data_IF_448876399056
#
_entry.id   IF_448876399056
#
_cell.length_a   1.000
_cell.length_b   1.000
_cell.length_c   1.000
_cell.angle_alpha   90.00
_cell.angle_beta   90.00
_cell.angle_gamma   90.00
#
_symmetry.space_group_name_H-M   'P 1'
#
loop_
_entity.id
_entity.type
_entity.pdbx_description
1 polymer ?
#
# COMPACT_ATOMS: atom_id res chain seq x y z
N UNK A 1 65.66 7.40 20.69
CA UNK A 1 66.58 7.21 22.04
C UNK A 1 65.36 6.42 23.13
N UNK A 2 66.16 5.40 23.95
CA UNK A 2 65.64 5.21 25.28
C UNK A 2 64.36 4.00 24.69
N UNK A 3 64.87 1.94 25.12
CA UNK A 3 64.38 0.92 25.00
C UNK A 3 63.59 1.07 26.17
N UNK A 4 62.95 0.19 26.53
CA UNK A 4 62.28 -0.24 27.88
C UNK A 4 61.13 -1.57 27.09
N UNK A 5 61.34 -2.83 27.34
CA UNK A 5 61.98 -3.33 28.25
C UNK A 5 60.87 -4.33 29.25
N UNK A 6 60.71 -5.97 28.26
CA UNK A 6 59.88 -6.88 28.10
C UNK A 6 60.49 -7.80 29.45
N UNK A 7 60.25 -8.24 30.51
CA UNK A 7 60.46 -8.81 31.77
C UNK A 7 59.40 -10.50 31.42
N UNK A 8 60.03 -11.40 31.93
CA UNK A 8 59.10 -12.28 31.73
C UNK A 8 58.28 -13.00 33.19
N UNK A 9 57.25 -14.25 32.41
CA UNK A 9 56.02 -14.60 33.35
C UNK A 9 56.54 -15.67 34.32
N UNK A 10 55.72 -15.98 35.33
CA UNK A 10 55.66 -17.34 35.94
C UNK A 10 54.17 -18.13 35.51
N UNK A 11 54.15 -19.03 34.94
CA UNK A 11 53.49 -20.29 34.81
C UNK A 11 52.43 -20.56 36.44
N UNK A 12 51.49 -20.53 36.70
CA UNK A 12 51.48 -22.01 37.32
C UNK A 12 49.75 -22.65 37.43
N UNK A 13 49.35 -23.77 37.17
CA UNK A 13 48.50 -24.39 36.49
C UNK A 13 47.49 -24.41 37.63
N UNK A 14 45.88 -24.68 37.03
CA UNK A 14 45.32 -26.08 37.48
C UNK A 14 43.78 -26.18 37.08
N UNK A 15 43.35 -27.39 36.20
CA UNK A 15 42.38 -27.91 36.39
C UNK A 15 40.98 -27.43 36.59
N UNK A 16 39.77 -27.56 36.02
CA UNK A 16 38.62 -27.84 36.36
C UNK A 16 37.27 -27.69 36.63
N UNK A 17 36.44 -27.17 35.60
CA UNK A 17 34.80 -27.68 35.09
C UNK A 17 34.07 -26.87 35.91
N UNK A 18 32.99 -26.40 35.08
CA UNK A 18 31.53 -26.28 35.50
C UNK A 18 31.13 -25.00 35.21
N UNK A 19 30.11 -25.16 34.11
CA UNK A 19 28.73 -23.98 34.30
C UNK A 19 28.95 -22.49 33.27
N UNK A 20 28.23 -22.28 32.08
CA UNK A 20 27.71 -21.99 31.55
C UNK A 20 27.32 -20.76 32.20
N UNK A 21 27.83 -19.32 31.82
CA UNK A 21 26.89 -18.31 32.09
C UNK A 21 27.48 -16.99 30.80
N UNK A 22 26.00 -17.00 29.97
CA UNK A 22 26.55 -16.14 29.08
C UNK A 22 26.65 -14.39 29.88
N UNK A 23 27.68 -14.01 29.75
CA UNK A 23 28.31 -12.38 29.98
C UNK A 23 27.61 -11.52 28.98
N UNK A 24 27.05 -10.21 29.07
CA UNK A 24 27.07 -9.49 27.78
C UNK A 24 27.88 -9.42 27.32
N UNK A 25 27.85 -9.29 25.94
CA UNK A 25 29.09 -8.73 25.09
C UNK A 25 29.13 -7.32 25.32
N UNK A 26 29.98 -6.95 25.49
CA UNK A 26 30.45 -5.61 26.16
C UNK A 26 30.18 -4.64 25.14
N UNK A 27 29.35 -3.29 24.33
CA UNK A 27 28.88 -2.92 23.42
C UNK A 27 30.39 -2.24 23.09
N UNK A 28 31.66 -1.75 23.73
CA UNK A 28 32.71 -1.53 23.62
C UNK A 28 33.27 -2.24 22.47
N UNK A 29 33.12 -3.94 22.58
CA UNK A 29 33.95 -4.64 21.72
C UNK A 29 33.50 -4.46 20.15
N UNK A 30 31.92 -4.15 20.28
CA UNK A 30 31.29 -4.09 19.15
C UNK A 30 31.87 -2.67 17.91
N UNK A 31 32.13 -1.92 18.72
CA UNK A 31 32.13 -0.57 18.18
C UNK A 31 33.85 -0.82 17.78
N UNK A 32 34.66 -1.42 18.33
CA UNK A 32 36.28 -1.19 17.77
C UNK A 32 36.43 -2.57 16.71
N UNK A 33 35.29 -3.36 16.63
CA UNK A 33 35.40 -4.18 15.44
C UNK A 33 34.74 -3.93 14.05
N UNK A 34 33.79 -3.09 14.15
CA UNK A 34 33.09 -2.34 12.86
C UNK A 34 33.32 -0.68 12.38
N UNK A 35 34.40 -0.17 13.14
CA UNK A 35 34.85 1.24 12.80
C UNK A 35 35.66 1.22 11.76
N UNK A 36 35.22 1.47 10.87
CA UNK A 36 36.11 1.97 9.54
C UNK A 36 36.11 3.10 8.84
N UNK A 37 36.31 3.69 7.82
CA UNK A 37 36.10 4.67 7.64
C UNK A 37 34.86 4.93 6.26
N UNK A 38 34.38 3.84 6.19
CA UNK A 38 33.15 3.69 5.37
C UNK A 38 32.20 2.93 5.90
N UNK A 39 32.49 2.96 7.38
CA UNK A 39 30.70 2.81 8.28
C UNK A 39 30.36 3.91 8.45
N UNK A 40 28.81 4.15 8.45
CA UNK A 40 28.11 5.33 8.33
C UNK A 40 28.01 5.50 9.80
N UNK A 41 28.02 4.68 10.49
CA UNK A 41 27.61 4.70 12.22
C UNK A 41 28.99 4.78 13.60
N UNK A 42 30.34 4.96 12.82
CA UNK A 42 31.21 5.30 13.00
C UNK A 42 32.24 6.33 13.24
N UNK A 43 31.71 7.56 12.36
CA UNK A 43 32.59 8.32 11.89
C UNK A 43 31.89 9.65 12.98
N UNK A 44 32.90 9.86 14.02
CA UNK A 44 32.95 11.19 14.57
C UNK A 44 32.18 10.87 16.43
N UNK A 45 31.56 9.58 16.98
CA UNK A 45 30.71 9.20 18.11
C UNK A 45 32.05 9.04 19.10
N UNK A 46 32.73 8.68 19.03
CA UNK A 46 34.07 8.09 19.62
C UNK A 46 33.87 8.90 21.08
N UNK A 47 33.34 10.05 21.52
CA UNK A 47 33.91 11.36 22.48
C UNK A 47 33.01 11.60 23.45
N UNK A 48 31.37 10.91 23.73
CA UNK A 48 30.39 11.01 24.30
C UNK A 48 30.45 10.05 25.11
N UNK A 49 29.79 10.15 26.30
CA UNK A 49 29.05 9.11 27.20
C UNK A 49 27.69 9.54 27.28
N UNK A 50 26.84 8.52 26.12
CA UNK A 50 25.74 8.71 26.80
C UNK A 50 25.52 7.58 25.96
N UNK A 51 24.15 6.90 26.17
CA UNK A 51 23.46 5.53 25.80
C UNK A 51 22.77 6.48 24.15
N UNK A 52 23.50 5.57 23.32
CA UNK A 52 23.25 6.12 21.98
C UNK A 52 22.30 4.59 21.18
N UNK A 53 21.41 4.57 20.79
CA UNK A 53 20.56 4.27 19.47
C UNK A 53 21.28 4.36 18.85
N UNK A 54 21.77 2.79 18.11
CA UNK A 54 22.13 2.87 16.71
C UNK A 54 21.09 2.66 15.96
N UNK A 55 21.24 3.58 14.70
CA UNK A 55 20.58 3.19 14.07
C UNK A 55 20.08 1.92 12.95
N UNK A 56 19.26 0.90 12.87
CA UNK A 56 18.93 -0.29 11.73
C UNK A 56 20.03 -0.15 10.63
N UNK A 57 20.92 -1.41 10.21
CA UNK A 57 21.89 -1.55 9.66
C UNK A 57 21.43 -1.20 8.06
N UNK A 58 22.27 -0.24 7.19
CA UNK A 58 21.50 -0.23 6.51
C UNK A 58 22.56 -1.28 4.97
N UNK A 59 21.27 -1.92 4.20
CA UNK A 59 22.13 -2.92 3.05
C UNK A 59 22.68 -2.01 2.11
N UNK A 60 23.82 -2.39 1.55
CA UNK A 60 24.02 -2.36 -0.09
C UNK A 60 22.70 -3.22 -1.02
N UNK A 61 22.46 -2.30 -1.69
CA UNK A 61 21.08 -2.96 -2.67
C UNK A 61 21.55 -3.25 -4.01
N UNK A 62 21.48 -4.45 -4.52
CA UNK A 62 22.31 -4.39 -6.18
C UNK A 62 20.86 -5.53 -6.98
N UNK A 63 20.51 -4.85 -8.23
CA UNK A 63 19.70 -4.97 -8.58
C UNK A 63 19.67 -5.77 -10.53
N UNK A 64 19.39 -6.82 -10.52
CA UNK A 64 19.87 -7.39 -11.88
C UNK A 64 18.39 -8.34 -12.48
N UNK A 65 18.25 -8.53 -13.71
CA UNK A 65 17.64 -8.89 -14.29
C UNK A 65 17.99 -10.67 -14.56
N UNK A 66 17.24 -11.41 -14.13
CA UNK A 66 17.07 -13.49 -14.25
C UNK A 66 16.23 -13.64 -14.55
N UNK A 67 16.38 -15.18 -15.49
CA UNK A 67 15.23 -15.64 -16.24
C UNK A 67 13.58 -15.50 -15.47
N UNK A 68 13.45 -15.45 -14.40
CA UNK A 68 12.23 -15.41 -13.55
C UNK A 68 11.39 -14.25 -13.36
N UNK A 69 12.40 -12.90 -13.91
CA UNK A 69 12.01 -11.39 -13.69
C UNK A 69 12.98 -11.13 -12.72
N UNK A 70 12.88 -9.80 -12.07
CA UNK A 70 14.15 -8.77 -11.41
C UNK A 70 14.37 -10.01 -10.23
N UNK A 71 15.70 -9.64 -10.03
CA UNK A 71 16.35 -10.07 -8.95
C UNK A 71 16.94 -8.66 -7.87
N UNK A 72 16.61 -8.28 -7.07
CA UNK A 72 17.13 -7.51 -5.79
C UNK A 72 18.34 -8.29 -4.66
N UNK A 73 19.28 -7.75 -4.16
CA UNK A 73 20.41 -8.56 -3.93
C UNK A 73 20.29 -7.68 -2.83
N UNK A 74 20.75 -8.08 -1.22
CA UNK A 74 20.32 -7.15 -0.37
C UNK A 74 21.98 -7.80 0.67
N UNK A 75 23.08 -6.92 0.58
CA UNK A 75 23.85 -7.08 1.61
C UNK A 75 24.28 -6.25 2.75
N UNK A 76 24.10 -6.69 3.90
CA UNK A 76 24.64 -6.16 5.23
C UNK A 76 26.13 -6.82 5.63
N UNK A 77 26.74 -5.33 5.65
CA UNK A 77 28.14 -5.54 5.98
C UNK A 77 28.14 -6.23 7.75
N UNK A 78 27.96 -4.88 8.25
CA UNK A 78 27.92 -5.22 9.66
C UNK A 78 27.32 -6.50 10.49
N UNK A 79 26.48 -7.81 9.80
CA UNK A 79 26.54 -8.96 9.97
C UNK A 79 26.64 -10.19 9.42
N UNK A 80 27.72 -9.11 8.21
CA UNK A 80 28.44 -10.14 7.26
C UNK A 80 27.43 -11.35 6.68
N UNK A 81 26.32 -10.79 6.07
CA UNK A 81 25.41 -11.28 5.63
C UNK A 81 24.75 -10.87 3.83
N UNK A 82 24.19 -11.61 3.38
CA UNK A 82 23.50 -11.34 2.38
C UNK A 82 21.61 -12.12 1.81
N UNK A 83 20.93 -11.52 1.39
CA UNK A 83 19.90 -12.13 0.63
C UNK A 83 19.56 -12.04 -0.65
N UNK A 84 18.95 -12.83 -1.09
CA UNK A 84 18.30 -12.68 -2.63
C UNK A 84 16.88 -12.86 -2.87
N UNK A 85 16.08 -11.94 -3.66
CA UNK A 85 14.82 -12.07 -3.87
C UNK A 85 15.29 -12.09 -5.50
N UNK A 86 14.57 -13.25 -5.73
CA UNK A 86 14.65 -13.28 -7.55
C UNK A 86 12.47 -13.61 -7.56
N UNK A 87 12.73 -13.19 -9.18
CA UNK A 87 11.18 -13.45 -9.39
C UNK A 87 10.26 -12.38 -9.31
N UNK A 88 10.72 -11.23 -9.16
CA UNK A 88 10.43 -9.68 -8.68
C UNK A 88 9.56 -9.60 -10.08
N UNK A 89 8.53 -8.54 -9.40
CA UNK A 89 8.13 -7.90 -10.61
C UNK A 89 8.83 -6.49 -10.66
N UNK A 90 8.76 -6.11 -11.75
CA UNK A 90 9.52 -4.20 -11.83
C UNK A 90 8.87 -3.17 -10.70
N UNK A 91 7.40 -3.71 -10.40
CA UNK A 91 6.61 -2.70 -9.55
C UNK A 91 6.98 -2.52 -8.12
N UNK A 92 7.03 -4.41 -7.98
CA UNK A 92 7.58 -4.90 -6.64
C UNK A 92 9.00 -4.32 -6.15
N UNK A 93 9.81 -4.31 -7.47
CA UNK A 93 11.45 -4.14 -6.73
C UNK A 93 10.85 -2.47 -6.77
N UNK A 94 10.81 -2.00 -7.37
CA UNK A 94 10.27 0.05 -6.94
C UNK A 94 9.66 0.21 -6.10
N UNK A 95 8.62 -0.76 -5.28
CA UNK A 95 7.94 -0.69 -4.40
C UNK A 95 9.06 -0.78 -2.45
N UNK A 96 9.78 -2.25 -3.11
CA UNK A 96 10.62 -2.40 -2.05
C UNK A 96 11.87 -1.32 -1.90
N UNK A 97 12.42 -0.58 -3.13
CA UNK A 97 13.34 0.62 -3.51
C UNK A 97 12.64 2.04 -2.51
N UNK A 98 11.39 2.01 -2.63
CA UNK A 98 10.70 2.93 -2.01
C UNK A 98 10.65 2.83 -0.03
N UNK A 99 10.34 1.82 -0.02
CA UNK A 99 10.28 1.44 1.58
C UNK A 99 11.18 0.78 2.24
N UNK A 100 12.16 0.87 1.49
CA UNK A 100 13.40 0.39 2.30
C UNK A 100 14.63 1.27 2.21
N UNK A 101 15.56 1.24 3.25
CA UNK A 101 16.74 2.49 3.25
C UNK A 101 17.79 1.71 2.98
N UNK A 102 18.43 1.91 2.64
CA UNK A 102 20.15 1.51 1.58
C UNK A 102 20.94 2.52 1.66
N UNK A 103 22.07 1.94 1.85
CA UNK A 103 23.25 2.87 1.50
C UNK A 103 24.52 3.13 0.39
N UNK A 104 23.98 1.96 -0.32
CA UNK A 104 24.47 2.14 -1.85
C UNK A 104 23.54 1.83 -2.49
N UNK A 105 23.56 1.87 -4.07
CA UNK A 105 22.72 0.61 -5.15
C UNK A 105 23.87 0.55 -6.21
N UNK A 106 23.53 -0.27 -6.66
CA UNK A 106 23.97 -0.92 -7.83
C UNK A 106 23.11 -1.48 -8.63
N UNK A 107 23.03 -1.04 -9.82
CA UNK A 107 22.39 -1.50 -11.29
C UNK A 107 23.54 -2.08 -11.75
N UNK A 108 22.70 -4.03 -12.38
CA UNK A 108 23.70 -5.04 -13.27
C UNK A 108 23.47 -4.41 -14.75
N UNK A 109 24.70 -4.56 -15.55
CA UNK A 109 24.41 -4.22 -17.04
C UNK A 109 23.14 -5.36 -17.74
N UNK A 110 22.72 -6.36 -17.23
CA UNK A 110 21.75 -7.29 -17.48
C UNK A 110 20.19 -6.50 -17.94
N UNK A 111 20.24 -5.38 -17.19
CA UNK A 111 18.79 -4.46 -16.92
C UNK A 111 18.68 -3.41 -18.34
N UNK A 112 20.02 -3.62 -18.97
CA UNK A 112 20.28 -2.63 -20.12
C UNK A 112 19.45 -3.32 -21.33
N UNK A 113 19.25 -4.91 -21.30
CA UNK A 113 18.83 -5.40 -22.45
C UNK A 113 17.03 -5.91 -22.17
N UNK A 114 16.68 -5.30 -22.71
CA UNK A 114 15.10 -5.83 -22.43
C UNK A 114 14.66 -7.27 -23.25
N UNK A 115 13.53 -7.15 -23.18
CA UNK A 115 12.73 -9.11 -23.84
C UNK A 115 12.44 -8.21 -25.44
N UNK A 116 12.52 -6.94 -25.70
CA UNK A 116 12.27 -6.39 -27.12
C UNK A 116 13.62 -5.88 -28.05
N UNK A 117 14.46 -6.49 -27.30
CA UNK A 117 16.06 -6.08 -27.81
C UNK A 117 15.80 -4.53 -28.25
N UNK A 118 15.63 -3.60 -27.72
CA UNK A 118 16.30 -1.92 -27.73
C UNK A 118 16.92 -1.80 -27.00
N UNK A 119 18.12 -1.57 -26.62
CA UNK A 119 19.19 -1.01 -25.96
C UNK A 119 18.72 0.41 -25.16
N UNK A 120 17.63 0.93 -24.87
CA UNK A 120 17.20 1.79 -24.39
C UNK A 120 16.49 1.16 -23.22
N UNK A 121 17.12 1.01 -21.99
CA UNK A 121 16.55 0.93 -20.83
C UNK A 121 16.21 2.45 -20.26
N UNK A 122 14.84 3.26 -20.35
CA UNK A 122 14.20 4.17 -19.31
C UNK A 122 13.57 5.48 -20.04
N UNK A 123 12.55 4.75 -21.46
CA UNK A 123 11.76 6.00 -21.15
C UNK A 123 10.60 5.33 -21.90
N UNK A 124 10.66 4.08 -22.07
CA UNK A 124 9.05 3.67 -22.33
C UNK A 124 9.03 2.23 -22.74
N UNK A 125 7.91 1.33 -21.77
CA UNK A 125 8.11 0.29 -21.84
C UNK A 125 8.35 -0.69 -20.36
N UNK A 126 8.99 -1.73 -20.52
CA UNK A 126 9.36 -2.57 -19.65
C UNK A 126 10.71 -2.18 -19.25
N UNK A 127 10.74 -2.00 -18.14
CA UNK A 127 12.32 -1.32 -17.17
C UNK A 127 12.07 0.45 -16.69
N UNK A 128 10.73 1.27 -17.42
CA UNK A 128 10.84 2.27 -17.14
C UNK A 128 10.39 2.98 -15.90
N UNK A 129 9.58 2.40 -15.24
CA UNK A 129 8.90 2.30 -13.75
C UNK A 129 10.76 2.19 -12.70
N UNK A 130 11.06 1.47 -13.11
CA UNK A 130 12.43 1.07 -12.37
C UNK A 130 13.26 1.93 -12.79
N UNK A 131 13.46 2.49 -14.14
CA UNK A 131 14.57 3.83 -14.46
C UNK A 131 14.11 5.10 -13.87
N UNK A 132 12.49 5.56 -13.46
CA UNK A 132 11.88 6.44 -13.68
C UNK A 132 12.36 6.80 -11.63
N UNK A 133 12.30 5.62 -10.73
CA UNK A 133 13.11 5.28 -9.21
C UNK A 133 14.33 5.67 -9.29
N UNK A 134 15.25 4.89 -10.16
CA UNK A 134 16.39 4.83 -10.08
C UNK A 134 17.39 6.19 -10.33
N UNK A 135 16.56 6.90 -11.45
CA UNK A 135 16.91 8.24 -12.46
C UNK A 135 17.23 9.63 -11.21
N UNK A 136 16.42 9.57 -10.15
CA UNK A 136 16.46 10.31 -9.32
C UNK A 136 17.61 10.20 -7.94
N UNK A 137 18.66 8.92 -7.90
CA UNK A 137 18.94 8.22 -6.73
C UNK A 137 20.33 8.31 -7.61
N UNK A 138 21.31 7.73 -6.54
CA UNK A 138 22.94 7.97 -6.72
C UNK A 138 22.81 6.27 -6.87
N UNK A 139 23.66 5.43 -8.22
CA UNK A 139 23.48 4.58 -8.27
C UNK A 139 24.93 4.28 -9.25
N UNK A 140 25.85 3.16 -8.91
CA UNK A 140 26.79 2.54 -10.13
C UNK A 140 26.88 1.40 -10.68
N UNK A 141 27.26 0.98 -11.95
CA UNK A 141 26.64 0.00 -12.54
C UNK A 141 28.12 -1.01 -12.43
N UNK A 142 27.43 -1.97 -12.66
CA UNK A 142 28.08 -3.34 -12.17
C UNK A 142 27.91 -4.16 -13.81
N UNK A 143 28.95 -5.58 -13.78
CA UNK A 143 29.02 -6.44 -14.68
C UNK A 143 29.86 -7.72 -13.86
N UNK A 144 29.32 -8.88 -14.46
CA UNK A 144 29.78 -10.52 -13.78
C UNK A 144 28.62 -10.79 -13.58
N UNK A 145 28.85 -11.67 -12.58
CA UNK A 145 28.04 -12.53 -12.00
C UNK A 145 27.31 -11.66 -10.51
N UNK A 146 26.30 -11.53 -10.45
CA UNK A 146 25.43 -10.23 -9.87
C UNK A 146 26.03 -10.69 -8.05
N UNK A 147 25.82 -11.66 -8.00
CA UNK A 147 26.33 -11.70 -6.16
C UNK A 147 27.63 -11.30 -6.09
N UNK A 148 28.57 -12.37 -7.06
CA UNK A 148 29.84 -12.41 -6.66
C UNK A 148 30.57 -10.62 -6.49
N UNK A 149 29.97 -10.22 -7.43
CA UNK A 149 30.89 -8.44 -8.05
C UNK A 149 29.96 -7.98 -7.13
N UNK A 150 28.82 -8.09 -6.49
CA UNK A 150 28.46 -6.71 -5.47
C UNK A 150 29.01 -7.00 -4.15
N UNK A 151 29.38 -8.31 -3.95
CA UNK A 151 30.19 -8.90 -2.58
C UNK A 151 31.21 -8.07 -3.19
N UNK A 152 32.24 -8.26 -3.87
CA UNK A 152 33.41 -7.22 -4.17
C UNK A 152 33.26 -5.89 -3.74
N UNK A 153 32.27 -4.79 -4.51
CA UNK A 153 32.06 -4.10 -4.25
C UNK A 153 31.93 -3.60 -2.95
N UNK A 154 30.80 -4.71 -2.16
CA UNK A 154 30.99 -4.13 -0.41
C UNK A 154 32.22 -4.22 -0.16
N UNK A 155 33.03 -5.52 -0.51
CA UNK A 155 34.53 -5.34 -0.07
C UNK A 155 35.35 -3.64 0.00
N UNK A 156 35.27 -3.62 -1.49
CA UNK A 156 35.59 -2.48 -1.71
C UNK A 156 35.58 -0.61 -1.39
N UNK A 157 34.27 -1.23 -1.19
CA UNK A 157 33.45 -0.11 -0.11
C UNK A 157 33.41 -0.03 1.66
N UNK A 158 33.73 -0.81 1.86
CA UNK A 158 34.24 -1.34 3.24
C UNK A 158 35.46 -1.51 3.78
N UNK A 159 36.67 -1.73 2.79
CA UNK A 159 37.79 -1.77 3.35
C UNK A 159 38.47 -3.08 3.54
N UNK A 160 37.12 -4.09 3.24
CA UNK A 160 37.05 -5.42 4.25
C UNK A 160 37.97 -6.02 3.42
N UNK A 161 39.18 -7.63 3.98
CA UNK A 161 39.86 -8.20 3.28
C UNK A 161 38.86 -9.15 2.35
N UNK A 162 39.79 -9.41 1.15
CA UNK A 162 39.30 -10.04 -0.08
C UNK A 162 38.80 -11.99 0.68
N UNK A 163 39.42 -12.47 1.51
CA UNK A 163 39.08 -13.44 2.15
C UNK A 163 37.90 -13.24 3.56
N UNK A 164 37.23 -12.17 2.93
CA UNK A 164 35.56 -11.99 3.96
C UNK A 164 34.87 -12.92 3.58
N UNK A 165 34.31 -13.72 4.26
CA UNK A 165 33.06 -14.19 3.43
C UNK A 165 31.76 -13.99 4.58
N UNK A 166 30.62 -13.95 3.14
CA UNK A 166 29.52 -13.51 3.33
C UNK A 166 28.37 -14.56 3.40
N UNK A 167 27.85 -14.57 4.45
CA UNK A 167 26.66 -15.68 4.62
C UNK A 167 25.36 -15.69 3.96
N UNK A 168 25.08 -16.33 3.01
CA UNK A 168 23.74 -16.86 2.27
C UNK A 168 22.56 -16.87 3.42
N UNK A 169 21.73 -15.87 3.70
CA UNK A 169 20.42 -15.99 4.48
C UNK A 169 19.28 -15.84 3.97
N UNK A 170 19.29 -16.19 2.06
CA UNK A 170 18.15 -16.19 1.42
C UNK A 170 17.13 -17.19 1.84
N UNK A 171 15.96 -17.30 2.37
CA UNK A 171 14.81 -17.82 2.60
C UNK A 171 14.15 -18.36 1.16
N UNK A 172 13.82 -19.41 1.13
CA UNK A 172 13.72 -20.42 -0.50
C UNK A 172 11.79 -19.81 -0.77
N UNK A 173 12.01 -18.57 -1.59
CA UNK A 173 10.51 -18.13 -2.13
C UNK A 173 9.26 -19.04 -3.08
N UNK A 174 10.04 -20.91 -2.98
CA UNK A 174 9.43 -21.46 -4.41
C UNK A 174 7.95 -21.72 -3.85
N UNK A 175 7.30 -21.55 -2.35
CA UNK A 175 6.01 -21.38 -2.03
C UNK A 175 5.05 -19.82 -1.25
N UNK A 176 6.31 -18.99 -1.87
CA UNK A 176 5.31 -17.64 -1.60
C UNK A 176 4.75 -17.11 -2.57
N UNK A 177 3.69 -16.75 -2.31
CA UNK A 177 2.56 -15.85 -3.46
C UNK A 177 4.31 -14.83 -4.09
N UNK A 178 4.16 -15.09 -5.73
CA UNK A 178 4.64 -14.10 -6.19
C UNK A 178 3.82 -12.85 -6.53
N UNK A 179 4.75 -12.02 -6.93
CA UNK A 179 3.86 -10.27 -7.24
C UNK A 179 3.49 -10.53 -8.57
N UNK A 180 1.98 -9.87 -8.45
CA UNK A 180 1.68 -10.12 -9.63
C UNK A 180 1.88 -8.48 -10.36
N UNK A 181 2.08 -8.20 -12.20
CA UNK A 181 2.28 -7.77 -12.59
C UNK A 181 0.83 -6.45 -12.20
N UNK A 182 1.33 -5.21 -12.89
CA UNK A 182 -0.18 -4.56 -12.30
C UNK A 182 -0.85 -4.54 -13.47
N UNK A 183 0.13 -4.70 -15.24
CA UNK A 183 -1.34 -5.40 -16.12
C UNK A 183 -2.31 -7.12 -15.60
N UNK A 184 -1.39 -7.42 -14.82
CA UNK A 184 -2.18 -8.70 -14.33
C UNK A 184 -3.11 -8.35 -13.37
N UNK A 185 -2.64 -7.77 -12.53
CA UNK A 185 -3.71 -7.36 -11.51
C UNK A 185 -4.84 -6.39 -11.73
N UNK A 186 -4.74 -5.83 -12.81
CA UNK A 186 -6.18 -4.60 -13.31
C UNK A 186 -6.79 -5.68 -14.42
N UNK A 187 -6.36 -6.74 -15.38
CA UNK A 187 -6.98 -7.62 -16.09
C UNK A 187 -7.20 -8.51 -15.17
N UNK A 188 -7.17 -9.35 -14.70
CA UNK A 188 -8.16 -10.22 -13.34
C UNK A 188 -9.01 -9.26 -13.11
N UNK A 189 -8.84 -7.64 -12.57
CA UNK A 189 -9.59 -7.07 -11.81
C UNK A 189 -9.74 -7.45 -10.03
N UNK A 190 -8.57 -7.27 -9.56
CA UNK A 190 -8.22 -6.98 -8.29
C UNK A 190 -7.91 -5.75 -7.80
N UNK A 191 -7.22 -5.22 -9.41
CA UNK A 191 -7.29 -3.47 -9.47
C UNK A 191 -8.09 -3.36 -10.46
N UNK A 192 -9.33 -2.12 -9.77
CA UNK A 192 -10.40 -2.15 -10.60
C UNK A 192 -10.37 -0.75 -11.15
N UNK A 193 -9.97 -0.71 -12.53
CA UNK A 193 -9.24 0.53 -13.85
C UNK A 193 -10.70 0.08 -14.50
N UNK A 194 -10.99 2.13 -14.64
CA UNK A 194 -12.02 2.15 -15.85
C UNK A 194 -11.74 2.14 -17.14
N UNK A 195 -12.46 1.47 -18.15
CA UNK A 195 -12.46 1.05 -19.11
C UNK A 195 -11.70 -0.12 -18.96
N UNK A 196 -11.27 -1.02 -18.41
CA UNK A 196 -10.83 -2.45 -18.15
C UNK A 196 -11.64 -3.14 -17.88
N UNK A 197 -12.75 -3.92 -18.44
CA UNK A 197 -13.12 -5.52 -17.65
C UNK A 197 -13.00 -6.01 -16.84
N UNK A 198 -13.32 -6.60 -15.74
CA UNK A 198 -12.58 -7.67 -14.35
C UNK A 198 -12.96 -8.44 -15.09
N UNK A 199 -12.20 -9.76 -15.62
CA UNK A 199 -12.04 -11.08 -15.10
C UNK A 199 -12.71 -12.36 -14.20
N UNK A 200 -12.52 -10.92 -13.24
CA UNK A 200 -13.39 -12.15 -11.96
C UNK A 200 -14.84 -11.29 -11.95
N UNK A 201 -14.90 -9.94 -12.33
CA UNK A 201 -16.52 -10.16 -12.45
C UNK A 201 -17.22 -10.77 -13.53
N UNK A 202 -16.51 -11.27 -14.49
CA UNK A 202 -17.33 -12.32 -15.06
C UNK A 202 -17.14 -13.38 -14.65
N UNK A 203 -16.23 -13.91 -14.24
CA UNK A 203 -16.33 -15.50 -13.42
C UNK A 203 -16.92 -15.66 -12.21
N UNK A 204 -17.22 -14.50 -11.92
CA UNK A 204 -17.91 -14.77 -10.24
C UNK A 204 -19.27 -14.41 -10.80
N UNK A 205 -20.48 -14.80 -9.45
CA UNK A 205 -21.38 -14.04 -9.78
C UNK A 205 -21.50 -12.36 -9.24
N UNK A 206 -22.68 -11.82 -9.26
CA UNK A 206 -22.64 -10.14 -9.56
C UNK A 206 -22.57 -10.03 -8.22
N UNK A 207 -22.82 -10.83 -6.58
CA UNK A 207 -22.69 -10.45 -5.50
C UNK A 207 -21.16 -10.60 -5.22
N UNK A 208 -20.33 -11.37 -5.53
CA UNK A 208 -18.88 -10.89 -5.10
C UNK A 208 -18.50 -9.71 -5.48
N UNK A 209 -18.17 -8.66 -4.71
CA UNK A 209 -17.49 -7.61 -4.53
C UNK A 209 -16.58 -7.73 -3.24
N UNK A 210 -15.32 -7.55 -3.72
CA UNK A 210 -13.81 -7.65 -2.68
C UNK A 210 -13.49 -8.91 -2.22
N UNK A 211 -11.97 -8.23 -2.15
CA UNK A 211 -11.21 -9.65 -1.92
C UNK A 211 -11.66 -10.67 -0.65
N UNK A 212 -12.08 -10.32 1.00
CA UNK A 212 -13.00 -11.14 1.29
C UNK A 212 -13.95 -11.60 1.19
N UNK A 213 -14.38 -11.26 0.60
CA UNK A 213 -15.59 -12.25 -0.13
C UNK A 213 -15.27 -13.26 -0.96
N UNK A 214 -14.52 -12.72 -1.91
CA UNK A 214 -13.96 -14.06 -2.67
C UNK A 214 -13.22 -15.07 -2.03
N UNK A 215 -12.67 -14.42 -0.94
CA UNK A 215 -11.97 -15.61 -0.30
C UNK A 215 -12.79 -16.50 0.60
N UNK A 216 -13.90 -15.78 0.78
CA UNK A 216 -15.52 -16.70 1.83
C UNK A 216 -16.05 -17.39 0.54
N UNK A 217 -16.01 -17.17 -0.48
CA UNK A 217 -16.53 -18.25 -1.13
C UNK A 217 -16.04 -19.43 -1.73
N UNK A 218 -14.73 -19.23 -1.64
CA UNK A 218 -13.81 -20.13 -2.48
C UNK A 218 -13.42 -21.26 -1.00
N UNK A 219 -13.55 -20.82 0.08
CA UNK A 219 -13.05 -21.39 1.12
C UNK A 219 -14.68 -22.41 1.48
N UNK A 220 -15.79 -21.54 1.25
CA UNK A 220 -17.33 -22.21 1.17
C UNK A 220 -17.36 -23.21 0.22
N UNK A 221 -16.81 -22.92 -0.99
CA UNK A 221 -16.95 -24.26 -2.06
C UNK A 221 -15.95 -25.33 -1.39
N UNK A 222 -15.14 -24.93 -0.84
CA UNK A 222 -13.88 -26.63 -0.60
C UNK A 222 -14.88 -26.91 0.91
N UNK A 223 -15.24 -26.42 1.78
CA UNK A 223 -16.10 -26.72 3.37
C UNK A 223 -17.57 -27.52 2.24
N UNK A 224 -17.82 -26.98 0.75
CA UNK A 224 -19.27 -27.80 0.86
C UNK A 224 -19.18 -28.93 -0.17
N UNK A 225 -17.75 -28.90 -0.40
CA UNK A 225 -17.04 -30.00 -1.70
C UNK A 225 -16.93 -31.28 -0.32
N UNK A 226 -16.40 -30.76 0.96
CA UNK A 226 -15.96 -31.93 1.50
C UNK A 226 -17.16 -32.38 1.94
N UNK A 227 -18.28 -31.80 2.59
CA UNK A 227 -19.15 -31.92 3.29
C UNK A 227 -20.63 -33.01 2.35
N UNK A 228 -20.26 -32.66 1.05
CA UNK A 228 -21.38 -33.70 0.28
C UNK A 228 -19.92 -34.44 0.09
N UNK A 229 -20.55 -36.00 0.50
CA UNK A 229 -20.08 -37.17 -0.20
C UNK A 229 -19.84 -37.45 -1.58
N UNK A 230 -20.44 -36.96 -2.29
CA UNK A 230 -20.31 -37.04 -3.48
C UNK A 230 -19.32 -36.77 -3.89
N UNK A 231 -18.94 -35.51 -3.42
CA UNK A 231 -17.87 -33.80 -4.22
C UNK A 231 -16.13 -34.66 -3.18
N UNK A 232 -16.61 -35.03 -2.10
CA UNK A 232 -15.11 -35.48 -1.78
C UNK A 232 -14.03 -35.97 -3.11
N UNK A 233 -14.79 -37.16 -3.41
CA UNK A 233 -13.48 -37.24 -4.28
C UNK A 233 -13.39 -36.20 -5.90
N UNK A 234 -14.11 -35.60 -5.58
CA UNK A 234 -13.53 -34.32 -6.76
C UNK A 234 -12.57 -33.53 -5.74
N UNK A 235 -12.80 -32.95 -4.39
CA UNK A 235 -11.72 -32.61 -3.33
C UNK A 235 -10.61 -33.40 -3.39
N UNK A 236 -10.33 -34.40 -3.70
CA UNK A 236 -9.01 -35.68 -2.94
C UNK A 236 -8.24 -35.07 -4.64
N UNK A 237 -9.10 -35.33 -5.49
CA UNK A 237 -8.19 -34.80 -6.88
C UNK A 237 -7.88 -33.40 -7.02
N UNK A 238 -8.53 -32.20 -6.34
CA UNK A 238 -7.76 -30.98 -6.28
C UNK A 238 -6.52 -30.66 -5.50
N UNK A 239 -6.48 -31.75 -4.51
CA UNK A 239 -5.50 -31.61 -3.77
C UNK A 239 -4.26 -31.68 -3.94
N UNK A 240 -3.75 -32.35 -5.21
CA UNK A 240 -2.63 -32.73 -5.53
C UNK A 240 -2.03 -31.82 -6.97
N UNK A 241 -2.94 -31.04 -7.46
CA UNK A 241 -2.85 -29.93 -8.20
C UNK A 241 -2.46 -28.78 -6.94
N UNK A 242 -3.20 -28.17 -6.43
CA UNK A 242 -3.16 -27.72 -5.56
C UNK A 242 -1.69 -27.83 -4.48
N UNK A 243 -1.42 -28.88 -3.90
CA UNK A 243 -0.03 -28.80 -3.39
C UNK A 243 0.96 -28.43 -4.15
N UNK A 244 0.74 -29.05 -5.49
CA UNK A 244 2.19 -28.89 -6.66
C UNK A 244 2.15 -27.58 -6.69
N UNK A 245 1.14 -26.38 -6.91
CA UNK A 245 1.00 -24.83 -6.80
C UNK A 245 1.28 -24.05 -6.36
N UNK A 246 0.79 -24.67 -4.70
CA UNK A 246 0.84 -23.77 -3.65
C UNK A 246 2.18 -24.26 -2.82
N UNK A 247 2.86 -24.95 -2.96
CA UNK A 247 3.54 -25.88 -2.05
C UNK A 247 3.23 -26.40 -0.69
N UNK A 248 2.15 -26.49 -0.36
CA UNK A 248 1.75 -26.83 0.61
C UNK A 248 0.93 -28.06 0.82
N UNK A 249 2.00 -29.08 1.50
CA UNK A 249 1.64 -30.36 1.40
C UNK A 249 0.76 -30.85 3.02
N UNK A 250 -0.54 -30.38 2.90
CA UNK A 250 -1.62 -30.79 4.30
C UNK A 250 -2.21 -31.36 3.72
N UNK A 251 -2.59 -32.12 5.02
CA UNK A 251 -4.16 -33.09 4.94
C UNK A 251 -5.27 -32.10 5.02
N UNK A 252 -6.71 -33.22 3.86
CA UNK A 252 -7.65 -32.35 3.79
C UNK A 252 -8.31 -31.70 4.80
N UNK A 253 -8.31 -32.61 6.19
CA UNK A 253 -8.92 -32.37 6.78
C UNK A 253 -8.17 -31.08 7.82
N UNK A 254 -7.20 -31.10 7.78
CA UNK A 254 -6.61 -29.70 8.09
C UNK A 254 -7.07 -28.62 7.30
N UNK A 255 -6.68 -28.76 6.12
CA UNK A 255 -7.60 -27.80 4.81
C UNK A 255 -8.49 -27.05 5.12
N UNK A 256 -9.40 -27.97 5.49
CA UNK A 256 -10.91 -27.75 5.38
C UNK A 256 -11.15 -27.02 6.74
N UNK A 257 -10.82 -27.49 8.07
CA UNK A 257 -10.85 -26.96 9.27
C UNK A 257 -9.71 -25.58 9.64
N UNK A 258 -9.41 -24.99 8.60
CA UNK A 258 -8.90 -23.64 8.22
C UNK A 258 -9.67 -22.91 7.38
N UNK A 259 -10.27 -23.63 6.33
CA UNK A 259 -11.27 -23.34 5.15
C UNK A 259 -12.89 -22.96 6.22
N UNK A 260 -13.35 -23.89 7.32
CA UNK A 260 -13.75 -23.49 8.24
C UNK A 260 -13.66 -22.22 9.52
N UNK A 261 -12.70 -22.29 10.03
CA UNK A 261 -11.82 -21.08 10.50
C UNK A 261 -11.95 -19.66 9.83
N UNK A 262 -11.22 -19.70 8.68
CA UNK A 262 -11.66 -18.60 8.23
C UNK A 262 -12.85 -18.01 7.59
N UNK A 263 -13.47 -18.99 6.88
CA UNK A 263 -15.18 -18.64 6.64
C UNK A 263 -16.17 -17.95 8.00
N UNK A 264 -15.46 -18.76 8.93
CA UNK A 264 -16.50 -17.83 10.30
C UNK A 264 -15.71 -16.85 10.70
N UNK A 265 -14.24 -16.51 10.41
CA UNK A 265 -14.05 -14.81 11.14
C UNK A 265 -14.14 -13.81 9.97
N UNK A 266 -14.80 -14.63 8.30
CA UNK A 266 -15.11 -13.46 7.48
C UNK A 266 -16.72 -13.02 7.95
N UNK A 267 -17.25 -14.66 8.40
CA UNK A 267 -19.03 -14.34 8.74
C UNK A 267 -19.29 -13.47 9.90
N UNK A 268 -18.08 -13.33 10.78
CA UNK A 268 -17.85 -12.17 12.17
C UNK A 268 -18.21 -11.19 11.49
N UNK A 269 -17.04 -10.61 10.43
CA UNK A 269 -16.72 -9.18 9.88
C UNK A 269 -17.88 -8.49 8.62
N UNK A 270 -18.22 -9.55 8.28
CA UNK A 270 -19.39 -9.18 6.26
C UNK A 270 -20.70 -9.87 7.00
N UNK A 271 -21.61 -9.25 6.00
CA UNK A 271 -22.86 -9.84 6.20
C UNK A 271 -23.24 -10.17 4.29
N UNK A 272 -23.50 -10.95 4.59
CA UNK A 272 -23.66 -11.24 2.94
C UNK A 272 -25.12 -11.03 2.53
N UNK A 273 -26.15 -10.91 3.20
CA UNK A 273 -27.30 -10.60 3.07
C UNK A 273 -27.61 -9.38 3.16
N UNK A 274 -26.69 -8.32 3.85
CA UNK A 274 -26.95 -6.96 4.49
C UNK A 274 -27.14 -7.14 5.77
N UNK A 275 -26.69 -5.90 6.67
CA UNK A 275 -26.97 -5.92 7.60
C UNK A 275 -28.56 -4.84 8.14
N UNK A 276 -29.28 -5.44 8.35
CA UNK A 276 -30.91 -5.02 8.56
C UNK A 276 -30.48 -3.39 9.05
N UNK A 277 -30.09 -3.56 9.99
CA UNK A 277 -29.73 -1.91 11.02
C UNK A 277 -28.95 -0.72 10.60
N UNK A 278 -28.16 -1.39 8.95
CA UNK A 278 -27.44 -0.07 8.63
C UNK A 278 -27.72 1.08 7.08
N UNK A 279 -28.72 1.33 7.34
CA UNK A 279 -30.25 2.14 6.01
C UNK A 279 -28.73 3.05 5.32
N UNK A 280 -29.19 2.89 4.58
CA UNK A 280 -28.46 4.57 3.47
C UNK A 280 -29.09 5.79 4.35
N UNK A 281 -27.80 6.76 4.69
CA UNK A 281 -28.54 8.09 4.89
C UNK A 281 -28.86 8.73 4.32
N UNK A 282 -29.82 9.73 4.95
CA UNK A 282 -30.91 10.22 4.02
C UNK A 282 -31.01 11.83 5.01
N UNK A 283 -31.31 13.01 3.81
CA UNK A 283 -31.60 14.18 4.52
C UNK A 283 -32.06 14.98 3.27
N UNK A 284 -33.25 15.92 4.02
CA UNK A 284 -34.66 16.81 3.04
C UNK A 284 -33.70 17.52 2.36
N UNK A 285 -32.89 17.54 2.56
CA UNK A 285 -32.00 18.87 2.22
C UNK A 285 -30.83 18.42 0.79
N UNK A 286 -30.54 17.28 0.67
CA UNK A 286 -29.46 17.03 -0.02
C UNK A 286 -30.26 16.28 -0.92
N UNK A 287 -29.90 15.36 -2.44
CA UNK A 287 -30.31 14.96 -3.31
C UNK A 287 -30.08 12.91 -2.69
N UNK A 288 -30.98 12.11 -2.53
CA UNK A 288 -30.88 10.71 -2.17
C UNK A 288 -30.04 10.17 -2.97
N UNK A 289 -29.97 10.35 -4.36
CA UNK A 289 -28.80 9.29 -4.99
C UNK A 289 -27.49 10.07 -4.88
N UNK A 290 -27.30 10.78 -3.95
CA UNK A 290 -25.29 11.24 -3.49
C UNK A 290 -25.17 10.14 -2.58
N UNK A 291 -26.11 9.90 -1.58
CA UNK A 291 -26.03 8.88 -0.57
C UNK A 291 -25.99 7.29 -1.17
N UNK A 292 -27.18 7.36 -2.04
CA UNK A 292 -27.01 5.85 -2.91
C UNK A 292 -25.74 5.36 -3.77
N UNK A 293 -24.86 6.53 -4.54
CA UNK A 293 -23.92 6.34 -5.10
C UNK A 293 -23.04 6.00 -4.14
N UNK A 294 -22.72 6.89 -3.23
CA UNK A 294 -21.93 6.79 -2.17
C UNK A 294 -21.46 5.59 -1.05
N UNK A 295 -22.48 5.33 -0.42
CA UNK A 295 -22.99 4.32 0.80
C UNK A 295 -23.04 3.31 -0.05
N UNK A 296 -23.95 2.59 -0.99
CA UNK A 296 -24.53 1.52 -1.01
C UNK A 296 -23.55 0.39 -1.75
N UNK A 297 -22.35 1.07 -2.10
CA UNK A 297 -21.11 0.02 -2.71
C UNK A 297 -20.30 -0.73 -1.18
N UNK A 298 -20.72 -0.74 -0.14
CA UNK A 298 -19.86 -0.53 1.48
C UNK A 298 -21.10 -0.96 2.27
N UNK A 299 -22.12 0.14 2.79
CA UNK A 299 -23.09 -0.18 3.42
C UNK A 299 -23.59 -0.89 3.92
N UNK A 300 -24.06 -1.63 5.04
CA UNK A 300 -24.85 -2.68 4.95
C UNK A 300 -23.82 -4.28 4.42
N UNK A 301 -22.51 -4.06 4.59
CA UNK A 301 -21.57 -5.24 3.99
C UNK A 301 -20.75 -5.18 5.25
N UNK A 302 -20.46 -4.46 6.11
CA UNK A 302 -19.11 -4.77 6.93
C UNK A 302 -19.96 -4.44 8.42
N UNK A 303 -20.16 -5.66 9.15
CA UNK A 303 -20.92 -5.01 10.48
C UNK A 303 -20.13 -4.37 10.97
N UNK A 304 -20.89 -3.32 11.69
CA UNK A 304 -20.94 -2.17 12.45
C UNK A 304 -20.03 -2.27 13.30
N UNK A 305 -20.22 -2.93 14.39
CA UNK A 305 -19.30 -3.27 15.60
C UNK A 305 -17.92 -3.80 15.51
N UNK A 306 -17.27 -3.77 14.03
CA UNK A 306 -16.33 -4.29 13.10
C UNK A 306 -15.64 -2.80 12.83
N UNK A 307 -16.53 -1.52 12.93
CA UNK A 307 -15.89 -0.75 11.71
C UNK A 307 -16.39 0.71 12.61
N UNK A 308 -16.10 0.50 13.88
CA UNK A 308 -17.72 1.66 14.86
C UNK A 308 -17.22 3.14 14.46
N UNK A 309 -15.39 3.19 14.71
CA UNK A 309 -14.74 4.61 13.85
C UNK A 309 -14.81 4.88 12.73
N UNK A 310 -15.38 3.92 11.99
CA UNK A 310 -14.86 4.60 10.24
C UNK A 310 -16.46 4.46 10.26
N UNK A 311 -17.48 3.66 10.59
CA UNK A 311 -18.64 4.54 10.58
C UNK A 311 -18.97 5.64 11.40
N UNK A 312 -18.83 5.94 12.69
CA UNK A 312 -18.87 7.27 13.46
C UNK A 312 -18.34 8.38 12.81
N UNK A 313 -16.69 8.48 11.76
CA UNK A 313 -16.26 9.06 10.91
C UNK A 313 -17.59 9.57 9.60
N UNK A 314 -17.80 8.88 9.14
CA UNK A 314 -18.68 8.74 7.77
C UNK A 314 -19.70 9.75 8.61
N UNK A 315 -20.45 8.93 9.40
CA UNK A 315 -21.53 9.95 10.00
C UNK A 315 -21.30 11.57 10.32
N UNK A 316 -20.10 11.57 10.97
CA UNK A 316 -19.99 13.19 11.20
C UNK A 316 -19.79 13.69 10.19
N UNK A 317 -19.00 13.23 8.75
CA UNK A 317 -18.90 13.76 7.53
C UNK A 317 -19.89 14.22 7.05
N UNK A 318 -21.00 13.33 6.69
CA UNK A 318 -21.90 13.07 6.27
C UNK A 318 -23.35 14.54 7.42
N UNK A 319 -22.94 14.95 8.26
CA UNK A 319 -23.73 15.70 9.40
C UNK A 319 -22.63 17.05 9.39
N UNK A 320 -21.63 17.25 9.00
CA UNK A 320 -20.82 18.47 8.00
C UNK A 320 -21.09 18.81 7.40
N UNK A 321 -21.20 17.72 6.05
CA UNK A 321 -21.79 18.61 4.95
C UNK A 321 -23.00 18.64 4.74
N UNK A 322 -23.97 18.02 5.39
CA UNK A 322 -25.39 18.97 5.30
C UNK A 322 -25.62 19.62 6.36
N UNK A 323 -25.07 20.29 6.96
CA UNK A 323 -24.87 21.28 7.81
C UNK A 323 -24.44 22.67 6.93
N UNK A 324 -23.06 21.96 6.35
CA UNK A 324 -22.49 23.18 5.12
C UNK A 324 -23.78 23.68 3.89
N UNK A 325 -24.19 22.84 3.88
CA UNK A 325 -25.41 22.48 2.23
C UNK A 325 -26.68 23.30 2.70
N UNK A 326 -26.91 22.86 4.26
CA UNK A 326 -28.19 23.08 4.92
C UNK A 326 -27.89 25.03 5.15
N UNK A 327 -26.88 25.78 5.54
CA UNK A 327 -26.70 26.80 6.00
C UNK A 327 -26.24 28.10 5.01
N UNK A 328 -25.81 27.34 3.79
CA UNK A 328 -24.90 27.62 2.64
C UNK A 328 -26.25 28.43 1.43
N UNK A 329 -27.07 27.29 1.18
CA UNK A 329 -27.63 26.74 0.20
C UNK A 329 -29.36 26.85 0.57
N UNK A 330 -29.85 26.47 1.61
CA UNK A 330 -31.17 26.45 1.93
C UNK A 330 -32.06 28.24 1.91
N UNK A 331 -31.17 28.91 2.52
CA UNK A 331 -31.65 29.95 2.00
C UNK A 331 -31.71 30.91 1.18
N UNK A 332 -30.85 30.53 -0.11
CA UNK A 332 -30.86 30.74 -1.34
C UNK A 332 -31.88 29.97 -2.50
N UNK A 333 -32.02 28.79 -1.80
CA UNK A 333 -33.46 28.35 -2.24
C UNK A 333 -34.74 28.91 -2.38
N UNK A 334 -34.92 28.70 -0.97
CA UNK A 334 -36.28 29.44 0.38
C UNK A 334 -36.40 30.87 -0.75
N UNK A 335 -35.40 31.90 -0.83
CA UNK A 335 -35.53 32.82 -1.77
C UNK A 335 -36.50 32.63 -2.67
N UNK A 336 -35.35 32.30 -3.70
CA UNK A 336 -35.82 31.52 -5.10
C UNK A 336 -37.38 31.40 -4.87
N UNK A 337 -37.65 30.45 -4.03
CA UNK A 337 -38.96 30.02 -4.17
C UNK A 337 -40.11 30.70 -3.64
N UNK A 338 -39.70 32.03 -3.08
CA UNK A 338 -40.69 33.08 -2.61
C UNK A 338 -40.70 33.88 -3.67
N UNK A 339 -40.23 33.84 -4.52
CA UNK A 339 -40.01 34.90 -6.07
C UNK A 339 -41.21 34.06 -6.83
N UNK A 340 -42.84 34.47 -7.10
CA UNK A 340 -43.45 33.90 -8.34
C UNK A 340 -43.04 34.20 -9.47
N UNK A 341 -42.65 33.27 -10.40
CA UNK A 341 -42.49 33.40 -11.93
C UNK A 341 -43.30 32.56 -12.56
N UNK A 342 -44.11 33.23 -13.40
CA UNK A 342 -44.93 31.76 -14.15
C UNK A 342 -43.92 31.60 -15.54
N UNK A 343 -42.94 31.92 -16.19
CA UNK A 343 -42.22 31.80 -16.95
C UNK A 343 -40.73 32.74 -17.03
N UNK A 344 -39.67 31.69 -17.50
CA UNK A 344 -37.95 32.44 -16.73
C UNK A 344 -37.80 32.85 -15.92
N UNK A 345 -38.45 33.05 -14.78
CA UNK A 345 -38.01 33.39 -13.43
C UNK A 345 -36.41 32.91 -12.63
N UNK A 346 -36.00 32.87 -11.72
CA UNK A 346 -34.99 32.84 -11.14
C UNK A 346 -35.21 31.32 -10.43
N UNK A 347 -34.60 30.90 -11.34
CA UNK A 347 -34.58 29.12 -10.79
C UNK A 347 -33.05 28.88 -9.58
N UNK A 348 -33.13 28.20 -9.03
CA UNK A 348 -32.24 27.48 -7.88
C UNK A 348 -32.74 26.33 -7.17
N UNK A 349 -31.62 25.48 -7.91
CA UNK A 349 -32.03 24.11 -7.06
C UNK A 349 -30.86 23.65 -6.18
N UNK A 350 -30.62 22.65 -5.25
CA UNK A 350 -29.19 21.81 -4.72
C UNK A 350 -29.15 20.91 -5.61
N UNK A 351 -28.15 20.32 -6.26
CA UNK A 351 -28.07 19.24 -7.22
C UNK A 351 -27.15 18.04 -6.80
N UNK A 352 -27.04 16.98 -6.94
CA UNK A 352 -25.84 16.00 -6.79
C UNK A 352 -25.72 16.30 -9.03
N UNK A 353 -23.83 16.18 -9.08
CA UNK A 353 -23.17 15.78 -10.29
C UNK A 353 -21.92 14.85 -9.90
N UNK A 354 -23.10 13.27 -9.90
CA UNK A 354 -22.05 12.17 -10.42
C UNK A 354 -20.78 12.01 -10.74
N UNK A 355 -20.77 13.14 -12.33
CA UNK A 355 -19.21 12.85 -12.70
C UNK A 355 -18.24 13.35 -11.63
N UNK A 356 -19.15 14.10 -10.81
CA UNK A 356 -18.01 15.21 -9.62
C UNK A 356 -17.86 14.80 -8.26
N UNK A 357 -19.01 13.79 -7.96
CA UNK A 357 -19.25 13.25 -6.68
C UNK A 357 -19.20 14.25 -5.57
N UNK A 358 -19.71 15.46 -6.23
CA UNK A 358 -19.83 16.75 -5.54
C UNK A 358 -21.64 16.98 -5.28
N UNK A 359 -21.81 17.76 -4.14
CA UNK A 359 -23.43 18.61 -4.31
C UNK A 359 -22.84 19.96 -4.03
N UNK A 360 -23.98 20.64 -5.11
CA UNK A 360 -23.69 21.62 -5.62
C UNK A 360 -25.16 22.80 -5.60
N UNK A 361 -24.73 23.79 -5.92
CA UNK A 361 -26.08 25.02 -6.02
C UNK A 361 -26.42 24.86 -7.81
N UNK A 362 -26.77 24.32 -8.03
CA UNK A 362 -27.71 24.95 -9.29
C UNK A 362 -28.02 25.86 -9.93
N UNK A 363 -28.65 27.14 -10.90
CA UNK A 363 -29.26 27.76 -10.36
C UNK A 363 -28.94 29.15 -11.50
N UNK A 364 -30.09 29.96 -12.15
CA UNK A 364 -30.02 30.96 -13.50
C UNK A 364 -30.73 31.95 -12.88
N UNK A 365 -29.86 33.07 -12.74
CA UNK A 365 -31.25 34.70 -12.68
C UNK A 365 -31.09 34.71 -11.57
N UNK A 366 -30.59 33.93 -10.50
CA UNK A 366 -30.97 33.94 -9.19
C UNK A 366 -30.46 35.34 -8.35
N UNK A 367 -29.48 36.35 -9.19
CA UNK A 367 -29.03 37.31 -8.61
C UNK A 367 -29.79 38.45 -8.67
N UNK A 368 -29.83 39.31 -7.35
CA UNK A 368 -31.03 40.03 -7.44
C UNK A 368 -30.47 41.41 -8.08
N UNK A 369 -31.36 41.93 -8.68
CA UNK A 369 -30.89 43.38 -9.28
C UNK A 369 -30.75 44.55 -8.25
N UNK A 370 -31.38 44.55 -6.73
CA UNK A 370 -31.63 45.52 -6.01
C UNK A 370 -30.71 44.67 -4.53
N UNK A 371 -29.98 44.92 -3.77
CA UNK A 371 -29.61 44.39 -2.35
C UNK A 371 -30.39 44.76 -1.42
N UNK A 372 -31.07 43.95 -0.52
CA UNK A 372 -32.09 44.40 0.82
C UNK A 372 -31.42 43.54 2.17
N UNK A 373 -30.32 42.96 1.51
CA UNK A 373 -29.21 41.97 3.06
C UNK A 373 -30.08 41.32 3.58
N UNK A 374 -31.28 40.28 2.81
CA UNK A 374 -31.50 39.18 2.85
C UNK A 374 -30.72 37.84 3.36
N UNK A 375 -30.92 37.07 4.25
CA UNK A 375 -30.24 35.97 4.67
C UNK A 375 -29.26 35.24 3.31
N UNK A 376 -30.47 34.99 2.63
CA UNK A 376 -30.29 34.45 1.04
C UNK A 376 -29.57 35.20 0.22
N UNK A 377 -29.52 36.28 0.43
CA UNK A 377 -28.42 37.59 -0.40
C UNK A 377 -27.34 37.28 -0.26
N UNK A 378 -26.96 37.25 1.62
CA UNK A 378 -25.66 37.40 2.32
C UNK A 378 -25.12 36.03 1.66
N UNK A 379 -25.75 35.05 1.81
CA UNK A 379 -25.56 33.50 0.75
C UNK A 379 -25.19 33.63 -0.55
N UNK A 380 -25.91 34.47 -1.28
CA UNK A 380 -25.34 34.52 -2.71
C UNK A 380 -24.27 35.15 -3.47
N UNK A 381 -23.55 36.24 -1.99
CA UNK A 381 -22.15 36.71 -2.21
C UNK A 381 -21.32 35.87 -2.17
N UNK A 382 -21.54 35.08 -1.43
CA UNK A 382 -20.13 33.73 -1.19
C UNK A 382 -20.55 32.87 -1.74
N UNK A 383 -21.05 32.49 -2.94
CA UNK A 383 -20.96 31.77 -4.14
C UNK A 383 -19.82 31.81 -4.97
N UNK A 384 -19.15 30.92 -5.31
CA UNK A 384 -17.77 30.78 -6.05
C UNK A 384 -18.24 29.73 -7.46
N UNK A 385 -17.62 29.35 -8.60
CA UNK A 385 -18.03 28.69 -9.75
C UNK A 385 -17.54 27.47 -9.15
N UNK A 386 -18.28 26.46 -9.22
CA UNK A 386 -17.62 25.17 -9.12
C UNK A 386 -16.92 24.61 -10.02
N UNK A 387 -15.86 23.82 -9.49
CA UNK A 387 -14.34 23.13 -10.31
C UNK A 387 -14.13 21.69 -10.26
N UNK A 388 -14.03 21.16 -11.46
CA UNK A 388 -13.19 20.25 -11.33
C UNK A 388 -11.95 20.00 -10.72
N UNK A 389 -11.67 18.16 -10.29
CA UNK A 389 -10.24 18.41 -9.96
C UNK A 389 -9.54 18.22 -10.39
N UNK A 390 -9.48 19.27 -11.80
CA UNK A 390 -8.15 19.89 -11.94
C UNK A 390 -8.16 21.73 -12.23
N UNK A 391 -9.39 21.81 -10.89
CA UNK A 391 -9.28 23.69 -10.90
C UNK A 391 -10.06 23.88 -12.01
N UNK A 392 -11.13 23.43 -12.92
CA UNK A 392 -11.39 24.36 -14.50
C UNK A 392 -12.93 24.37 -14.12
N UNK A 393 -13.37 25.35 -13.81
CA UNK A 393 -15.12 25.69 -13.73
C UNK A 393 -15.82 24.19 -14.61
N UNK A 394 -17.25 23.82 -14.24
CA UNK A 394 -17.60 23.00 -14.65
C UNK A 394 -18.99 23.07 -15.69
N UNK A 395 -19.13 24.61 -15.16
CA UNK A 395 -20.29 25.32 -15.54
C UNK A 395 -20.54 26.94 -15.09
N UNK A 396 -21.89 27.54 -16.39
CA UNK A 396 -21.83 28.71 -15.81
C UNK A 396 -23.35 28.64 -14.52
N UNK A 397 -23.75 27.69 -14.53
CA UNK A 397 -25.24 27.23 -13.61
C UNK A 397 -24.60 26.53 -12.50
N UNK A 398 -23.19 26.55 -11.94
CA UNK A 398 -22.70 25.29 -11.01
C UNK A 398 -22.07 26.50 -10.20
N UNK A 399 -23.00 26.46 -9.04
CA UNK A 399 -21.98 27.27 -7.64
C UNK A 399 -22.03 26.33 -6.41
N UNK A 400 -20.57 26.67 -5.52
CA UNK A 400 -20.45 26.20 -4.20
C UNK A 400 -20.00 27.49 -3.09
N UNK A 401 -19.70 26.70 -2.32
CA UNK A 401 -18.94 27.71 -1.22
C UNK A 401 -17.21 26.95 -0.82
N UNK A 402 -17.07 27.84 0.17
CA UNK A 402 -15.65 26.89 0.47
C UNK A 402 -16.03 26.33 2.17
N UNK A 403 -16.87 26.72 2.60
CA UNK A 403 -17.36 25.82 3.68
C UNK A 403 -17.74 24.40 3.38
N UNK A 404 -18.74 24.11 1.75
CA UNK A 404 -19.20 23.19 1.06
C UNK A 404 -18.00 22.35 0.68
N UNK A 405 -17.48 22.64 -0.21
CA UNK A 405 -16.18 22.47 -0.61
C UNK A 405 -15.33 21.62 0.10
N UNK A 406 -14.86 22.26 1.63
CA UNK A 406 -14.37 21.55 2.47
C UNK A 406 -14.49 20.85 3.40
N UNK A 407 -16.21 20.92 3.17
CA UNK A 407 -17.02 19.40 3.86
C UNK A 407 -16.86 17.94 3.08
N UNK A 408 -16.92 18.58 1.88
CA UNK A 408 -16.86 17.24 0.55
C UNK A 408 -15.36 16.96 0.33
N UNK A 409 -14.28 17.26 0.73
CA UNK A 409 -12.66 17.26 0.73
C UNK A 409 -12.99 16.70 2.38
N UNK A 410 -13.27 16.28 2.90
CA UNK A 410 -13.22 15.14 4.29
C UNK A 410 -13.45 14.06 4.07
#
# INVERSE_FOLDING_TARGET
MKRAGLGPCPDDGTRTRGQNGLGPSCPHYYVIKHAHPGSPYVFGLAGANHDIEFPDPMPVIGISHSAKGYCMISVLETVKTFSIEDGLTEEAVVTKLRTSQFHHLFLHTTLRQNSSGTCRWGEFGEGGLLWGECNHKQFEWFNGIPVDELLCKVRDIYGLDEETSFRNITVSSEKRPKPLYLATATQIGVIPTEGIPSLLSVLLPPSCKGLPILIKHVVDEVIQMYKNVQLVPILQLLMHPTWAATGLQMEMEILVDECELISKRIDEMISVEGETDQFISSSEFMPREFFEDIESSWRGRVKRVHAEEAFAEVERAADALTNAVVEDFVPIVSRIKSILSPLGGPRGEISYSREHEAIWFKGKRFTPTVWAGTPGEEQIKQLKHATDSKGRKVGDEWFTTCKVDDALSR
#
